data_IF_694202481246
#
_entry.id   IF_694202481246
#
_cell.length_a   1.000
_cell.length_b   1.000
_cell.length_c   1.000
_cell.angle_alpha   90.00
_cell.angle_beta   90.00
_cell.angle_gamma   90.00
#
_symmetry.space_group_name_H-M   'P 1'
#
loop_
_entity.id
_entity.type
_entity.pdbx_description
1 polymer ?
#
# COMPACT_ATOMS: atom_id res chain seq x y z
N UNK A 1 16.54 -55.28 -15.19
CA UNK A 1 17.48 -55.64 -16.28
C UNK A 1 15.70 -55.69 -17.18
N UNK A 2 16.01 -55.06 -18.18
CA UNK A 2 15.08 -54.92 -19.06
C UNK A 2 13.48 -55.21 -19.31
N UNK A 3 12.47 -54.35 -20.34
CA UNK A 3 12.67 -53.54 -21.74
C UNK A 3 11.31 -53.14 -21.76
N UNK A 4 11.91 -52.12 -23.05
CA UNK A 4 10.94 -51.26 -24.00
C UNK A 4 9.54 -51.72 -23.91
N UNK A 5 8.44 -50.16 -24.21
CA UNK A 5 8.78 -49.58 -25.55
C UNK A 5 7.14 -50.10 -26.27
N UNK A 6 6.13 -48.98 -26.02
CA UNK A 6 5.25 -49.15 -27.19
C UNK A 6 4.77 -47.27 -26.81
N UNK A 7 5.29 -46.38 -28.08
CA UNK A 7 5.48 -45.86 -28.85
C UNK A 7 3.46 -45.54 -29.51
N UNK A 8 3.32 -44.76 -29.93
CA UNK A 8 2.79 -44.04 -31.25
C UNK A 8 1.48 -43.81 -30.83
N UNK A 9 0.64 -42.72 -30.74
CA UNK A 9 0.59 -42.12 -31.84
C UNK A 9 -0.17 -40.54 -32.04
N UNK A 10 0.51 -39.12 -32.73
CA UNK A 10 -0.20 -38.21 -33.33
C UNK A 10 -1.38 -37.82 -33.24
N UNK A 11 -2.01 -36.70 -33.00
CA UNK A 11 -1.82 -35.64 -33.86
C UNK A 11 -2.96 -34.39 -33.36
N UNK A 12 -2.81 -33.20 -32.54
CA UNK A 12 -2.97 -32.15 -33.34
C UNK A 12 -1.69 -30.77 -33.59
N UNK A 13 -1.34 -30.04 -34.33
CA UNK A 13 -1.25 -29.14 -34.16
C UNK A 13 -2.58 -28.16 -34.38
N UNK A 14 -2.65 -27.13 -33.25
CA UNK A 14 -3.56 -26.07 -33.60
C UNK A 14 -2.86 -24.31 -33.23
N UNK A 15 -1.88 -23.66 -34.12
CA UNK A 15 -1.79 -22.45 -34.39
C UNK A 15 -2.35 -21.51 -33.90
N UNK A 16 -2.36 -21.12 -32.69
CA UNK A 16 -3.59 -19.79 -32.38
C UNK A 16 -2.14 -18.46 -32.73
N UNK A 17 -2.44 -17.95 -33.36
CA UNK A 17 -1.51 -17.15 -33.04
C UNK A 17 -1.50 -16.02 -32.35
N UNK A 18 -0.29 -15.27 -32.12
CA UNK A 18 0.30 -13.82 -31.07
C UNK A 18 -1.46 -13.07 -31.16
N UNK A 19 -1.48 -12.95 -29.98
CA UNK A 19 -1.99 -11.56 -29.84
C UNK A 19 -1.77 -10.89 -28.21
N UNK A 20 -0.20 -10.99 -28.31
CA UNK A 20 0.14 -9.98 -27.39
C UNK A 20 -0.18 -8.29 -27.19
N UNK A 21 -1.45 -8.05 -26.87
CA UNK A 21 -1.39 -6.84 -26.59
C UNK A 21 -1.08 -6.52 -24.65
N UNK A 22 0.34 -6.16 -24.61
CA UNK A 22 0.54 -5.57 -23.67
C UNK A 22 0.18 -4.78 -22.69
N UNK A 23 -0.69 -4.95 -22.10
CA UNK A 23 -1.57 -4.18 -21.08
C UNK A 23 -0.45 -3.20 -20.26
N UNK A 24 0.34 -2.17 -21.17
CA UNK A 24 1.00 -1.59 -20.45
C UNK A 24 -0.06 -1.15 -19.52
N UNK A 25 0.62 -1.25 -17.97
CA UNK A 25 0.07 -0.65 -16.62
C UNK A 25 0.62 0.74 -17.24
N UNK A 26 -0.79 1.39 -16.82
CA UNK A 26 -0.20 3.28 -17.34
C UNK A 26 -0.02 3.10 -15.40
N UNK A 27 1.41 3.96 -15.67
CA UNK A 27 1.57 4.89 -14.80
C UNK A 27 0.65 5.03 -13.48
N UNK A 28 0.58 4.36 -12.51
CA UNK A 28 -0.22 5.00 -11.77
C UNK A 28 -0.50 6.09 -10.81
N UNK A 29 -0.37 7.49 -11.16
CA UNK A 29 -0.35 8.51 -10.72
C UNK A 29 -1.27 8.12 -9.22
N UNK A 30 -0.48 7.86 -8.12
CA UNK A 30 -1.66 7.89 -7.04
C UNK A 30 -1.64 9.26 -6.49
N UNK A 31 -2.81 9.65 -7.34
CA UNK A 31 -3.47 11.09 -6.88
C UNK A 31 -4.23 11.15 -5.88
N UNK A 32 -3.65 11.65 -4.37
CA UNK A 32 -4.06 11.82 -3.11
C UNK A 32 -5.90 12.24 -3.14
N UNK A 33 -6.40 11.63 -3.60
CA UNK A 33 -7.98 11.96 -3.23
C UNK A 33 -8.46 11.80 -1.88
N UNK A 34 -8.42 13.02 -1.59
CA UNK A 34 -9.22 13.36 -0.38
C UNK A 34 -10.77 12.87 0.11
N UNK A 35 -11.26 12.17 -1.31
CA UNK A 35 -12.63 11.67 -0.95
C UNK A 35 -12.66 10.23 -0.45
N UNK A 36 -12.14 9.69 0.97
CA UNK A 36 -12.08 8.83 1.55
C UNK A 36 -13.44 8.32 2.08
N UNK A 37 -14.71 8.66 0.96
CA UNK A 37 -15.60 7.84 1.01
C UNK A 37 -15.85 6.53 0.69
N UNK A 38 -14.48 6.01 0.37
CA UNK A 38 -15.05 4.40 -0.05
C UNK A 38 -15.46 3.68 0.86
N UNK A 39 -16.28 2.71 0.42
CA UNK A 39 -16.65 2.02 1.49
C UNK A 39 -16.53 0.94 2.29
N UNK A 40 -15.04 1.56 3.35
CA UNK A 40 -14.31 0.51 4.16
C UNK A 40 -15.01 -0.11 5.03
N UNK A 41 -14.32 -1.85 5.11
CA UNK A 41 -15.31 -2.32 5.96
C UNK A 41 -14.39 -2.23 7.45
N UNK A 42 -13.79 -1.33 7.92
CA UNK A 42 -12.90 -0.83 8.79
C UNK A 42 -13.50 0.30 9.45
N UNK A 43 -13.50 0.18 11.12
CA UNK A 43 -13.14 1.65 11.72
C UNK A 43 -11.89 2.22 12.34
N UNK A 44 -12.07 3.18 12.27
CA UNK A 44 -10.67 4.38 12.84
C UNK A 44 -10.47 3.80 14.30
N UNK A 45 -11.06 3.08 15.11
CA UNK A 45 -10.95 2.43 16.49
C UNK A 45 -9.68 0.72 15.65
N UNK A 46 -10.53 0.46 14.84
CA UNK A 46 -9.81 -0.94 14.17
C UNK A 46 -8.47 -0.60 13.63
N UNK A 47 -8.69 0.07 12.89
CA UNK A 47 -6.91 0.76 11.96
C UNK A 47 -5.98 1.38 13.57
N UNK A 48 -6.46 2.02 14.72
CA UNK A 48 -5.58 2.37 15.15
C UNK A 48 -4.58 1.42 15.99
N UNK A 49 -5.38 0.71 17.01
CA UNK A 49 -5.32 -0.75 17.39
C UNK A 49 -4.64 -1.78 16.77
N UNK A 50 -4.98 -1.88 15.11
CA UNK A 50 -4.40 -3.40 14.52
C UNK A 50 -2.71 -3.13 14.60
N UNK A 51 -2.39 -4.80 14.36
CA UNK A 51 -0.88 -4.45 14.32
C UNK A 51 -0.88 -4.92 12.86
N UNK A 52 0.57 -4.42 12.33
CA UNK A 52 0.85 -5.02 10.63
C UNK A 52 0.15 -5.76 10.22
N UNK A 53 0.39 -6.80 10.51
CA UNK A 53 -0.60 -8.30 9.92
C UNK A 53 -1.84 -8.28 10.11
N UNK A 54 -2.73 -7.42 11.03
CA UNK A 54 -4.01 -7.59 11.25
C UNK A 54 -4.60 -6.70 10.20
N UNK A 55 -3.88 -5.77 10.12
CA UNK A 55 -4.64 -4.41 8.85
C UNK A 55 -3.95 -5.43 7.75
N UNK A 56 -2.90 -5.58 7.73
CA UNK A 56 -2.80 -6.48 6.39
C UNK A 56 -4.22 -7.52 6.18
N UNK A 57 -4.82 -8.08 7.27
CA UNK A 57 -5.64 -9.23 6.80
C UNK A 57 -6.63 -8.19 6.45
N UNK A 58 -7.44 -7.55 7.60
CA UNK A 58 -8.71 -6.17 6.88
C UNK A 58 -8.52 -5.68 5.74
N UNK A 59 -7.28 -5.22 4.81
CA UNK A 59 -6.96 -5.07 4.08
C UNK A 59 -7.02 -6.27 2.76
N UNK A 60 -7.54 -7.03 3.49
CA UNK A 60 -7.60 -8.12 2.23
C UNK A 60 -6.74 -8.97 1.25
N UNK A 61 -5.16 -8.48 2.18
CA UNK A 61 -4.47 -8.82 2.00
C UNK A 61 -3.93 -7.88 0.51
N UNK A 62 -4.79 -6.91 -0.13
CA UNK A 62 -4.38 -5.66 -0.90
C UNK A 62 -3.75 -4.77 -0.62
N UNK A 63 -2.59 -4.31 -1.80
CA UNK A 63 -1.41 -3.63 -1.33
C UNK A 63 -2.80 -1.58 -1.41
N UNK A 64 -3.61 -1.83 -2.27
CA UNK A 64 -3.79 -0.37 -2.37
C UNK A 64 -4.75 -0.11 -1.14
N UNK A 65 -5.75 -1.46 -0.63
CA UNK A 65 -6.61 -1.27 0.58
C UNK A 65 -5.87 -1.13 1.41
N UNK A 66 -4.54 -1.85 1.61
CA UNK A 66 -3.71 -1.32 2.60
C UNK A 66 -3.21 0.08 2.76
N UNK A 67 -2.67 0.49 1.69
CA UNK A 67 -2.38 2.01 1.90
C UNK A 67 -2.98 3.21 1.73
N UNK A 68 -4.61 2.86 1.76
CA UNK A 68 -5.40 3.00 1.92
C UNK A 68 -5.60 3.70 3.77
N UNK A 69 -5.67 2.47 4.33
CA UNK A 69 -5.29 2.16 5.81
C UNK A 69 -3.88 3.12 6.52
N UNK A 70 -3.06 2.68 5.79
CA UNK A 70 -1.83 4.12 6.11
C UNK A 70 -2.20 5.53 6.03
N UNK A 71 -2.70 5.72 4.99
CA UNK A 71 -3.06 7.04 4.65
C UNK A 71 -4.16 7.44 5.53
N UNK A 72 -5.22 7.24 5.67
CA UNK A 72 -5.73 7.45 7.07
C UNK A 72 -5.71 7.41 8.49
N UNK A 73 -4.38 6.49 9.10
CA UNK A 73 -3.78 6.77 9.58
C UNK A 73 -2.54 8.06 10.16
N UNK A 74 -1.92 8.27 8.82
CA UNK A 74 -1.15 9.53 8.31
C UNK A 74 -2.29 10.97 8.33
N UNK A 75 -2.86 10.66 8.02
CA UNK A 75 -4.24 12.05 8.92
C UNK A 75 -4.23 12.62 9.57
N UNK A 76 -4.70 11.29 10.16
CA UNK A 76 -5.15 11.17 12.18
C UNK A 76 -3.78 11.10 12.94
N UNK A 77 -3.11 10.95 12.00
CA UNK A 77 -1.44 11.36 13.13
C UNK A 77 -0.76 13.05 12.94
N UNK A 78 -1.32 12.99 11.55
CA UNK A 78 -1.30 14.91 10.95
C UNK A 78 -2.02 15.75 12.25
N UNK A 79 -3.38 15.42 11.77
CA UNK A 79 -4.37 15.75 12.69
C UNK A 79 -3.78 15.91 14.14
N UNK A 80 -4.21 15.19 15.09
CA UNK A 80 -3.65 14.75 16.82
C UNK A 80 -2.29 15.60 16.80
N UNK A 81 -1.36 16.37 15.88
CA UNK A 81 0.09 16.95 16.49
C UNK A 81 -0.41 17.91 15.92
N UNK A 82 -1.24 18.37 15.41
CA UNK A 82 -0.97 19.93 14.66
C UNK A 82 0.15 19.75 13.24
N UNK A 83 0.41 19.07 12.73
CA UNK A 83 1.34 18.68 11.30
C UNK A 83 0.70 18.31 10.32
N UNK A 84 1.60 19.18 9.11
CA UNK A 84 0.80 19.18 7.89
C UNK A 84 1.81 18.19 7.17
N UNK A 85 0.90 17.21 6.17
CA UNK A 85 1.83 16.40 5.73
C UNK A 85 1.72 17.18 3.90
N UNK A 86 3.01 16.78 3.84
CA UNK A 86 3.95 17.45 2.58
C UNK A 86 3.29 16.93 1.35
N UNK A 87 2.78 17.35 0.30
CA UNK A 87 1.46 17.18 -0.66
C UNK A 87 2.85 16.93 -1.79
N UNK A 88 4.37 16.48 -1.50
CA UNK A 88 4.94 15.87 -2.40
C UNK A 88 5.47 14.30 -2.79
N UNK A 89 5.55 14.11 -3.93
CA UNK A 89 6.18 12.60 -4.65
C UNK A 89 7.52 11.98 -3.83
N UNK A 90 8.03 12.86 -3.40
CA UNK A 90 9.42 12.54 -2.44
C UNK A 90 8.81 12.67 -1.15
N UNK A 91 8.24 12.88 -0.48
CA UNK A 91 7.57 13.17 1.00
C UNK A 91 6.89 11.65 1.37
N UNK A 92 6.06 11.55 0.16
CA UNK A 92 5.00 10.41 -0.21
C UNK A 92 6.01 9.19 0.19
N UNK A 93 7.00 8.99 -0.53
CA UNK A 93 8.88 7.95 -0.91
C UNK A 93 8.96 7.67 0.53
N UNK A 94 9.22 8.65 0.68
CA UNK A 94 10.30 8.51 2.01
C UNK A 94 9.15 7.98 3.63
N UNK A 95 8.32 8.07 3.54
CA UNK A 95 7.09 8.26 4.14
C UNK A 95 6.96 6.54 3.85
N UNK A 96 6.59 6.37 3.13
CA UNK A 96 6.47 4.80 2.65
C UNK A 96 7.45 3.59 2.55
N UNK A 97 8.53 4.56 2.06
CA UNK A 97 9.84 3.81 2.05
C UNK A 97 10.10 3.24 3.84
N UNK A 98 10.08 3.87 4.66
CA UNK A 98 9.91 3.78 5.97
C UNK A 98 8.97 2.63 6.90
N UNK A 99 7.82 3.08 6.39
CA UNK A 99 7.10 2.44 6.76
C UNK A 99 6.84 0.83 6.44
N UNK A 100 7.56 0.96 5.32
CA UNK A 100 7.48 -0.70 4.17
C UNK A 100 8.78 -1.64 5.06
N UNK A 101 9.74 -0.70 5.59
CA UNK A 101 10.83 -1.39 6.29
C UNK A 101 10.68 -1.67 7.83
N UNK A 102 9.76 -1.09 8.08
CA UNK A 102 9.24 -1.31 9.64
C UNK A 102 8.46 -2.36 9.73
N UNK A 103 7.23 -1.93 8.90
CA UNK A 103 6.37 -3.04 8.60
C UNK A 103 6.83 -4.41 8.14
N UNK A 104 7.81 -4.47 7.90
CA UNK A 104 8.85 -5.91 7.02
C UNK A 104 9.55 -6.22 8.40
N UNK A 105 10.33 -5.65 9.00
CA UNK A 105 11.10 -5.64 10.50
C UNK A 105 10.51 -6.30 11.84
N UNK A 106 8.77 -5.65 11.68
CA UNK A 106 8.29 -6.36 12.64
C UNK A 106 6.76 -6.29 12.59
N UNK A 107 5.87 -7.64 12.06
CA UNK A 107 4.84 -7.80 11.02
C UNK A 107 3.61 -7.42 12.61
N UNK A 108 4.61 -7.77 14.31
CA UNK A 108 3.43 -7.82 15.34
C UNK A 108 3.70 -6.23 16.02
N UNK A 109 4.18 -5.01 15.13
CA UNK A 109 4.19 -4.12 16.05
C UNK A 109 2.79 -3.23 15.36
N UNK A 110 1.73 -2.49 15.89
CA UNK A 110 0.58 -1.76 15.31
C UNK A 110 1.49 -0.69 14.54
N UNK A 111 0.26 -0.66 13.27
CA UNK A 111 0.66 0.35 12.43
C UNK A 111 0.58 1.55 12.54
N UNK A 112 0.08 2.10 13.51
CA UNK A 112 -0.17 3.58 13.81
C UNK A 112 1.02 4.13 14.32
N UNK A 113 1.76 3.18 15.05
CA UNK A 113 2.82 3.60 15.61
C UNK A 113 4.08 3.81 14.75
N UNK A 114 3.83 3.02 13.35
CA UNK A 114 4.96 3.06 12.60
C UNK A 114 4.73 4.46 11.55
N UNK A 115 3.62 4.53 11.55
CA UNK A 115 2.63 5.73 10.48
C UNK A 115 3.57 6.64 11.41
N UNK A 116 2.76 7.26 12.33
CA UNK A 116 3.23 8.04 13.62
C UNK A 116 4.48 8.27 13.21
N UNK A 117 5.31 7.31 13.70
CA UNK A 117 6.87 8.07 13.58
C UNK A 117 7.27 8.31 12.23
N UNK A 118 6.55 7.84 10.72
CA UNK A 118 6.85 8.61 9.57
C UNK A 118 6.14 9.56 9.30
N UNK A 119 5.40 10.07 9.71
CA UNK A 119 4.14 11.65 9.94
C UNK A 119 5.35 12.64 10.47
N UNK A 120 5.87 12.29 11.62
CA UNK A 120 6.92 13.11 12.12
C UNK A 120 7.85 13.36 11.34
N UNK A 121 8.50 12.50 10.81
CA UNK A 121 9.83 12.78 10.10
C UNK A 121 9.22 13.61 8.60
N UNK A 122 8.34 13.26 8.16
CA UNK A 122 7.99 14.20 7.06
C UNK A 122 7.18 15.40 7.63
N UNK A 123 6.19 15.75 8.27
CA UNK A 123 5.53 16.22 8.35
C UNK A 123 6.19 17.49 8.70
N UNK A 124 5.71 18.65 8.33
CA UNK A 124 6.14 20.08 8.47
C UNK A 124 4.68 20.92 9.67
N UNK A 125 5.42 21.64 10.78
CA UNK A 125 4.06 22.21 11.12
C UNK A 125 4.11 23.35 10.38
N UNK A 126 3.05 23.94 10.23
CA UNK A 126 2.21 25.08 9.62
C UNK A 126 2.94 26.07 9.76
N UNK A 127 3.13 27.18 9.32
CA UNK A 127 4.16 27.85 9.19
C UNK A 127 3.13 29.02 9.48
N UNK A 128 2.86 29.82 10.60
CA UNK A 128 2.19 31.08 11.00
C UNK A 128 2.71 31.92 9.89
N UNK A 129 1.78 32.40 9.47
CA UNK A 129 1.92 33.41 8.60
C UNK A 129 1.99 34.67 9.33
N UNK A 130 3.17 35.64 8.76
CA UNK A 130 3.33 36.77 9.47
C UNK A 130 2.50 37.49 9.59
N UNK A 131 2.03 38.61 10.95
CA UNK A 131 0.95 38.81 11.62
C UNK A 131 1.24 40.29 10.43
N UNK A 132 0.52 40.82 10.07
CA UNK A 132 0.34 42.47 9.18
C UNK A 132 -0.18 43.27 10.16
#
# INVERSE_FOLDING_TARGET
MRLFSRLALCFALTTVALGASAQQPAAATITPSADSTAAHNWTKEQILTCTVSDCWQLAGKNEATFFDIVQQLAEISAETRGLTLPENAEAGKRAGEYIKAKAKADHGQLLYAIVDASVRRVGTKPSTPPAN
#
